data_IF_086131026608
#
_entry.id   IF_086131026608
#
_cell.length_a   1.000
_cell.length_b   1.000
_cell.length_c   1.000
_cell.angle_alpha   90.00
_cell.angle_beta   90.00
_cell.angle_gamma   90.00
#
_symmetry.space_group_name_H-M   'P 1'
#
loop_
_entity.id
_entity.type
_entity.pdbx_description
1 polymer ?
#
# COMPACT_ATOMS: atom_id res chain seq x y z
N UNK A 1 35.89 5.46 53.12
CA UNK A 1 36.31 4.96 51.66
C UNK A 1 35.44 4.13 51.38
N UNK A 2 34.31 3.61 50.85
CA UNK A 2 33.78 2.15 49.95
C UNK A 2 32.45 3.07 49.39
N UNK A 3 32.40 2.63 48.11
CA UNK A 3 31.61 3.54 47.16
C UNK A 3 31.33 1.98 46.52
N UNK A 4 30.42 0.97 47.27
CA UNK A 4 29.47 0.63 46.24
C UNK A 4 29.05 0.89 44.79
N UNK A 5 29.73 1.00 43.81
CA UNK A 5 28.75 0.95 42.77
C UNK A 5 28.05 -0.21 41.87
N UNK A 6 26.87 0.06 42.59
CA UNK A 6 25.52 -1.37 41.53
C UNK A 6 25.61 -1.03 40.15
N UNK A 7 25.97 -1.44 39.12
CA UNK A 7 25.85 -1.46 38.02
C UNK A 7 24.32 -1.97 37.23
N UNK A 8 23.11 -0.64 37.34
CA UNK A 8 22.16 -1.27 36.90
C UNK A 8 22.06 -1.47 35.59
N UNK A 9 21.75 -3.01 35.22
CA UNK A 9 21.73 -3.75 33.58
C UNK A 9 20.62 -3.12 33.30
N UNK A 10 19.84 -1.53 32.27
CA UNK A 10 18.97 -2.47 32.03
C UNK A 10 19.08 -2.84 30.94
N UNK A 11 17.80 -3.53 30.86
CA UNK A 11 17.42 -4.81 29.96
C UNK A 11 16.21 -4.05 29.06
N UNK A 12 16.71 -3.36 27.97
CA UNK A 12 15.67 -2.88 27.06
C UNK A 12 15.54 -4.24 26.21
N UNK A 13 13.87 -4.24 26.86
CA UNK A 13 13.70 -5.65 26.29
C UNK A 13 12.99 -5.07 24.61
N UNK A 14 13.91 -5.11 23.48
CA UNK A 14 12.90 -4.99 22.57
C UNK A 14 12.01 -5.21 22.54
N UNK A 15 10.55 -4.63 22.61
CA UNK A 15 8.96 -5.16 22.32
C UNK A 15 9.09 -5.83 21.06
N UNK A 16 9.18 -6.60 20.39
CA UNK A 16 8.81 -6.69 19.02
C UNK A 16 7.40 -6.47 18.38
N UNK A 17 7.23 -5.22 18.42
CA UNK A 17 6.26 -4.85 17.95
C UNK A 17 5.62 -5.35 16.39
N UNK A 18 4.49 -5.60 16.46
CA UNK A 18 3.85 -6.69 15.14
C UNK A 18 3.28 -5.50 14.55
N UNK A 19 3.16 -5.64 13.03
CA UNK A 19 3.00 -5.31 12.16
C UNK A 19 1.68 -4.54 12.36
N UNK A 20 1.00 -3.27 12.01
CA UNK A 20 -0.45 -3.49 12.92
C UNK A 20 -1.26 -4.32 12.06
N UNK A 21 -1.35 -3.81 10.41
CA UNK A 21 -2.61 -4.54 10.29
C UNK A 21 -1.85 -5.78 9.13
N UNK A 22 -1.98 -6.76 8.89
CA UNK A 22 -1.30 -8.29 8.41
C UNK A 22 -2.88 -8.68 7.10
N UNK A 23 -2.48 -9.02 6.07
CA UNK A 23 -3.37 -9.91 5.44
C UNK A 23 -3.39 -10.58 3.88
N UNK A 24 -3.99 -10.62 3.30
CA UNK A 24 -3.97 -10.75 2.05
C UNK A 24 -4.83 -9.96 0.71
N UNK A 25 -4.65 -10.18 -0.41
CA UNK A 25 -5.65 -9.63 -1.45
C UNK A 25 -6.99 -10.97 -1.87
N UNK A 26 -8.22 -10.19 -2.48
CA UNK A 26 -9.17 -11.00 -1.91
C UNK A 26 -9.74 -10.80 -3.97
N UNK A 27 -8.67 -11.81 -4.62
CA UNK A 27 -8.51 -11.40 -5.66
C UNK A 27 -10.17 -12.14 -6.37
N UNK A 28 -10.62 -11.63 -7.82
CA UNK A 28 -11.55 -12.50 -8.38
C UNK A 28 -12.28 -11.04 -9.13
N UNK A 29 -12.85 -10.18 -8.04
CA UNK A 29 -13.92 -9.36 -9.29
C UNK A 29 -12.67 -8.34 -10.18
N UNK A 30 -12.08 -8.34 -10.04
CA UNK A 30 -10.88 -7.61 -11.16
C UNK A 30 -10.55 -8.14 -12.68
N UNK A 31 -11.09 -9.38 -12.55
CA UNK A 31 -10.40 -10.88 -13.37
C UNK A 31 -10.87 -10.16 -14.70
N UNK A 32 -9.42 -10.29 -15.70
CA UNK A 32 -9.84 -9.56 -16.87
C UNK A 32 -9.45 -8.17 -17.31
N UNK A 33 -8.96 -7.18 -15.93
CA UNK A 33 -7.96 -6.30 -16.12
C UNK A 33 -6.46 -6.63 -15.93
N UNK A 34 -5.59 -5.55 -16.85
CA UNK A 34 -4.63 -6.14 -16.71
C UNK A 34 -3.61 -4.92 -17.01
N UNK A 35 -1.87 -4.33 -16.56
CA UNK A 35 -1.30 -3.51 -17.58
C UNK A 35 -1.86 -3.12 -19.06
N UNK A 36 -2.11 -3.93 -19.72
CA UNK A 36 -2.42 -3.31 -21.14
C UNK A 36 -3.59 -2.72 -21.30
N UNK A 37 -4.73 -3.26 -20.02
CA UNK A 37 -6.13 -2.38 -20.24
C UNK A 37 -6.54 -3.92 -20.10
N UNK A 38 -7.94 -3.61 -20.84
CA UNK A 38 -9.27 -4.80 -20.79
C UNK A 38 -8.53 -5.78 -21.28
N UNK A 39 -8.23 -7.04 -20.91
CA UNK A 39 -7.83 -8.16 -21.40
C UNK A 39 -9.08 -9.27 -21.59
N UNK A 40 -9.46 -9.79 -20.55
CA UNK A 40 -11.12 -10.25 -20.74
C UNK A 40 -12.41 -9.66 -20.84
N UNK A 41 -13.69 -10.81 -20.76
CA UNK A 41 -14.96 -10.33 -20.96
C UNK A 41 -15.04 -9.14 -19.84
N UNK A 42 -15.00 -7.77 -20.50
CA UNK A 42 -15.39 -6.84 -19.54
C UNK A 42 -16.88 -5.83 -20.12
N UNK A 43 -18.03 -5.78 -19.32
CA UNK A 43 -18.05 -5.90 -18.06
C UNK A 43 -18.11 -7.73 -17.88
N UNK A 44 -18.92 -8.40 -18.74
CA UNK A 44 -18.10 -9.72 -18.54
C UNK A 44 -19.80 -10.35 -17.50
N UNK A 45 -19.87 -11.73 -17.21
CA UNK A 45 -20.91 -12.35 -16.18
C UNK A 45 -20.55 -12.70 -14.98
N UNK A 46 -20.93 -12.39 -13.42
CA UNK A 46 -20.59 -12.75 -12.61
C UNK A 46 -20.99 -14.64 -12.36
N UNK A 47 -19.80 -15.25 -11.69
CA UNK A 47 -19.68 -16.60 -11.50
C UNK A 47 -19.16 -16.60 -12.65
N UNK A 48 -18.50 -16.11 -14.11
CA UNK A 48 -18.08 -17.00 -14.99
C UNK A 48 -16.78 -16.20 -15.29
N UNK A 49 -16.86 -14.58 -15.38
CA UNK A 49 -15.75 -14.08 -15.99
C UNK A 49 -15.02 -13.22 -14.55
N UNK A 50 -15.24 -13.28 -13.82
CA UNK A 50 -15.48 -12.59 -12.24
C UNK A 50 -16.33 -13.57 -11.15
N UNK A 51 -15.58 -12.84 -9.93
CA UNK A 51 -15.82 -13.44 -9.05
C UNK A 51 -15.49 -12.70 -7.57
N UNK A 52 -16.41 -13.52 -6.88
CA UNK A 52 -16.94 -12.19 -5.50
C UNK A 52 -15.97 -13.13 -4.19
N UNK A 53 -15.21 -12.51 -3.05
CA UNK A 53 -14.87 -12.93 -2.22
C UNK A 53 -15.25 -13.43 -1.23
N UNK A 54 -15.37 -14.85 -1.03
CA UNK A 54 -16.44 -15.43 -0.39
C UNK A 54 -16.07 -15.07 1.34
N UNK A 55 -17.39 -15.18 1.70
CA UNK A 55 -17.12 -14.94 3.21
C UNK A 55 -16.99 -16.03 3.96
N UNK A 56 -16.99 -16.75 4.30
CA UNK A 56 -16.77 -18.16 4.34
C UNK A 56 -15.20 -18.14 5.20
N UNK A 57 -14.69 -17.75 3.79
CA UNK A 57 -12.74 -18.06 3.51
C UNK A 57 -12.29 -16.74 4.20
N UNK A 58 -13.26 -15.95 3.92
CA UNK A 58 -12.59 -14.37 4.78
C UNK A 58 -13.09 -14.59 6.14
N UNK A 59 -13.95 -14.95 7.01
CA UNK A 59 -14.00 -14.98 8.14
C UNK A 59 -12.95 -16.17 8.86
N UNK A 60 -12.82 -17.38 8.10
CA UNK A 60 -11.49 -18.19 8.76
C UNK A 60 -10.53 -17.37 8.65
N UNK A 61 -9.83 -16.89 7.20
CA UNK A 61 -8.65 -15.80 7.31
C UNK A 61 -8.79 -15.20 8.61
N UNK A 62 -9.77 -14.25 9.32
CA UNK A 62 -9.93 -13.74 10.41
C UNK A 62 -9.73 -14.57 11.51
N UNK A 63 -9.73 -15.72 11.39
CA UNK A 63 -9.52 -16.36 12.99
C UNK A 63 -7.67 -17.01 12.64
N UNK A 64 -7.36 -16.75 11.36
CA UNK A 64 -5.65 -17.42 11.33
C UNK A 64 -4.46 -16.55 10.97
N UNK A 65 -4.72 -15.53 10.15
CA UNK A 65 -3.41 -14.89 9.76
C UNK A 65 -4.09 -13.29 9.42
N UNK A 66 -5.46 -13.29 9.29
CA UNK A 66 -5.26 -11.68 8.40
C UNK A 66 -6.42 -10.60 9.40
N UNK A 67 -6.06 -9.68 9.43
CA UNK A 67 -6.72 -8.28 9.92
C UNK A 67 -7.11 -7.38 8.93
N UNK A 68 -6.79 -7.77 7.66
CA UNK A 68 -6.82 -6.83 6.36
C UNK A 68 -7.43 -7.65 5.36
N UNK A 69 -8.19 -7.37 4.40
CA UNK A 69 -8.43 -7.88 3.40
C UNK A 69 -7.97 -6.49 2.66
N UNK A 70 -7.37 -6.92 0.88
CA UNK A 70 -7.53 -5.88 0.21
C UNK A 70 -7.76 -6.42 -1.13
N UNK A 71 -9.19 -5.65 -1.00
CA UNK A 71 -10.60 -6.03 -2.35
C UNK A 71 -10.13 -5.51 -3.72
N UNK A 72 -9.87 -5.95 -4.42
CA UNK A 72 -9.29 -5.82 -5.89
C UNK A 72 -10.39 -5.87 -6.78
N UNK A 73 -11.28 -5.22 -7.56
CA UNK A 73 -12.24 -5.00 -8.35
C UNK A 73 -11.82 -3.67 -9.53
N UNK A 74 -12.55 -4.23 -10.93
CA UNK A 74 -11.94 -3.18 -11.88
C UNK A 74 -13.53 -2.44 -11.79
N UNK A 75 -12.36 -0.94 -12.47
CA UNK A 75 -13.36 0.33 -12.68
C UNK A 75 -14.48 0.19 -13.43
N UNK A 76 -14.15 -0.45 -14.63
CA UNK A 76 -14.81 -0.42 -15.89
C UNK A 76 -16.29 -1.33 -15.44
N UNK A 77 -16.46 -2.60 -14.63
CA UNK A 77 -17.78 -2.72 -14.15
C UNK A 77 -18.10 -2.09 -12.92
N UNK A 78 -17.37 -0.89 -12.22
CA UNK A 78 -18.30 -0.47 -11.12
C UNK A 78 -18.58 0.68 -11.48
N UNK A 79 -18.07 1.71 -12.82
CA UNK A 79 -18.55 2.34 -13.21
C UNK A 79 -18.19 2.07 -15.06
N UNK A 80 -19.65 1.86 -15.57
CA UNK A 80 -19.53 1.61 -17.14
C UNK A 80 -18.84 2.31 -17.73
N UNK A 81 -19.97 3.62 -17.42
CA UNK A 81 -18.82 4.85 -18.55
C UNK A 81 -17.94 6.20 -17.54
N UNK A 82 -17.28 6.64 -17.71
CA UNK A 82 -16.52 7.74 -17.16
C UNK A 82 -17.51 8.65 -16.64
N UNK A 83 -17.28 9.02 -15.18
CA UNK A 83 -18.27 9.91 -14.30
C UNK A 83 -20.02 9.42 -14.28
N UNK A 84 -19.97 8.11 -14.72
CA UNK A 84 -21.43 7.78 -14.68
C UNK A 84 -21.67 7.03 -13.21
N UNK A 85 -22.99 7.19 -12.64
CA UNK A 85 -23.04 6.66 -11.29
C UNK A 85 -22.67 4.88 -11.31
N UNK A 86 -22.24 4.72 -10.03
CA UNK A 86 -21.80 3.11 -9.53
C UNK A 86 -23.14 2.17 -10.25
N UNK A 87 -22.62 1.23 -10.57
CA UNK A 87 -23.08 0.01 -11.15
C UNK A 87 -23.23 -0.66 -9.47
N UNK A 88 -24.73 -0.78 -9.70
CA UNK A 88 -25.58 -1.09 -8.09
C UNK A 88 -25.23 -2.76 -7.77
N UNK A 89 -25.46 -3.12 -8.81
CA UNK A 89 -25.02 -4.62 -8.91
C UNK A 89 -23.57 -4.68 -8.51
N UNK A 90 -22.64 -4.73 -8.98
CA UNK A 90 -21.29 -5.16 -9.18
C UNK A 90 -20.80 -4.34 -7.51
N UNK A 91 -21.27 -2.91 -7.07
CA UNK A 91 -21.08 -2.64 -6.07
C UNK A 91 -21.71 -3.33 -4.63
N UNK A 92 -23.02 -3.89 -4.74
CA UNK A 92 -23.51 -5.05 -4.34
C UNK A 92 -22.34 -6.06 -3.45
N UNK A 93 -21.36 -7.04 -4.72
CA UNK A 93 -20.42 -7.62 -4.46
C UNK A 93 -19.13 -6.78 -3.31
N UNK A 94 -19.03 -5.64 -3.82
CA UNK A 94 -17.49 -5.02 -2.61
C UNK A 94 -18.10 -4.87 -1.43
N UNK A 95 -19.68 -4.66 -0.63
CA UNK A 95 -20.26 -3.98 -0.18
C UNK A 95 -20.75 -5.44 0.82
N UNK A 96 -20.63 -6.24 0.18
CA UNK A 96 -21.07 -7.99 0.73
C UNK A 96 -19.34 -8.02 1.73
N UNK A 97 -18.34 -8.28 0.88
CA UNK A 97 -17.20 -8.10 1.03
C UNK A 97 -16.26 -6.96 2.46
N UNK A 98 -17.13 -5.69 2.28
CA UNK A 98 -16.92 -4.79 3.17
C UNK A 98 -17.80 -4.99 4.31
N UNK A 99 -18.83 -5.58 4.30
CA UNK A 99 -19.58 -5.70 5.66
C UNK A 99 -19.22 -7.02 6.22
N UNK A 100 -18.86 -7.95 5.31
CA UNK A 100 -18.09 -9.44 5.22
C UNK A 100 -17.00 -8.77 6.80
N UNK A 101 -16.04 -8.40 6.55
CA UNK A 101 -14.72 -8.03 7.04
C UNK A 101 -14.72 -7.30 7.82
N UNK A 102 -15.62 -5.83 7.83
CA UNK A 102 -15.85 -4.95 9.24
C UNK A 102 -16.75 -5.81 10.22
N UNK A 103 -17.05 -6.39 10.05
CA UNK A 103 -18.55 -6.99 11.04
C UNK A 103 -17.39 -7.48 11.86
N UNK A 104 -16.39 -8.09 11.07
CA UNK A 104 -15.27 -9.39 12.02
C UNK A 104 -14.07 -8.39 12.73
N UNK A 105 -14.38 -6.83 12.59
CA UNK A 105 -13.12 -5.59 12.99
C UNK A 105 -12.08 -5.79 12.03
N UNK A 106 -11.90 -6.27 10.96
CA UNK A 106 -10.79 -6.36 9.90
C UNK A 106 -10.95 -4.90 8.95
N UNK A 107 -9.70 -4.24 8.42
CA UNK A 107 -9.96 -3.98 7.36
C UNK A 107 -9.94 -4.26 5.83
N UNK A 108 -10.93 -3.09 5.55
CA UNK A 108 -11.23 -3.51 3.81
C UNK A 108 -10.18 -2.30 3.19
N UNK A 109 -9.54 -2.39 2.32
CA UNK A 109 -8.71 -2.03 1.22
C UNK A 109 -9.86 -2.20 -0.18
N UNK A 110 -10.57 -1.08 -0.46
CA UNK A 110 -10.71 -0.90 -2.10
C UNK A 110 -10.14 -0.48 -3.01
N UNK A 111 -9.69 -1.47 -3.30
CA UNK A 111 -8.53 -1.42 -4.96
C UNK A 111 -9.10 -1.23 -5.93
N UNK A 112 -8.54 0.03 -6.51
CA UNK A 112 -8.99 0.24 -7.96
C UNK A 112 -7.89 -0.84 -9.01
N UNK A 113 -8.60 -1.83 -9.13
CA UNK A 113 -7.34 -2.82 -9.77
C UNK A 113 -7.01 -2.85 -11.38
N UNK A 114 -6.99 -1.21 -11.88
CA UNK A 114 -6.78 -0.67 -13.34
C UNK A 114 -5.76 -0.12 -13.60
N UNK A 115 -4.07 -0.16 -13.09
CA UNK A 115 -2.82 0.27 -13.40
C UNK A 115 -3.19 1.59 -14.26
N UNK A 116 -3.77 2.37 -13.66
CA UNK A 116 -3.70 3.90 -14.22
C UNK A 116 -4.77 3.95 -15.37
N UNK A 117 -5.72 2.91 -15.60
CA UNK A 117 -6.03 3.14 -17.31
C UNK A 117 -7.20 2.68 -16.74
N UNK A 118 -8.24 3.33 -17.66
CA UNK A 118 -9.99 2.74 -18.29
C UNK A 118 -10.18 2.55 -19.47
N UNK A 119 -10.58 1.28 -19.43
CA UNK A 119 -10.91 1.12 -21.09
C UNK A 119 -9.75 0.96 -22.04
N UNK A 120 -8.20 0.58 -21.53
CA UNK A 120 -7.12 0.67 -21.94
C UNK A 120 -6.29 2.07 -21.85
N UNK A 121 -7.25 3.38 -21.61
CA UNK A 121 -7.16 4.66 -22.06
C UNK A 121 -5.92 5.17 -20.71
N UNK A 122 -4.63 5.42 -20.71
CA UNK A 122 -3.83 5.59 -19.67
C UNK A 122 -4.72 7.33 -18.98
N UNK A 123 -4.31 7.62 -17.68
CA UNK A 123 -5.03 8.92 -16.95
C UNK A 123 -4.07 9.80 -17.64
N UNK A 124 -5.18 11.20 -17.88
CA UNK A 124 -3.65 12.12 -18.50
C UNK A 124 -3.66 12.35 -20.22
N UNK A 125 -3.65 10.82 -20.36
CA UNK A 125 -3.22 10.74 -21.77
C UNK A 125 -4.91 11.50 -22.91
N UNK A 126 -5.24 12.35 -22.37
CA UNK A 126 -6.66 13.15 -23.23
C UNK A 126 -7.76 12.07 -23.07
N UNK A 127 -8.07 11.27 -23.32
CA UNK A 127 -9.39 10.47 -22.77
C UNK A 127 -9.73 10.30 -21.63
N UNK A 128 -8.93 9.62 -20.79
CA UNK A 128 -9.35 9.44 -19.38
C UNK A 128 -8.47 10.79 -18.69
N UNK A 129 -9.39 11.64 -17.59
CA UNK A 129 -8.52 12.56 -16.95
C UNK A 129 -8.33 11.98 -15.50
N UNK A 130 -7.75 13.19 -14.61
CA UNK A 130 -7.62 12.71 -13.56
C UNK A 130 -8.87 13.04 -12.27
N UNK A 131 -10.04 14.10 -13.24
CA UNK A 131 -10.96 14.52 -12.69
C UNK A 131 -11.84 12.86 -12.76
N UNK A 132 -11.59 11.84 -14.03
CA UNK A 132 -12.79 10.74 -14.09
C UNK A 132 -12.41 10.08 -12.35
N UNK A 133 -10.95 9.88 -12.53
CA UNK A 133 -10.56 8.86 -10.96
C UNK A 133 -11.24 9.48 -10.06
N UNK A 134 -11.29 10.94 -9.70
CA UNK A 134 -11.63 11.54 -8.51
C UNK A 134 -13.26 11.62 -8.24
N UNK A 135 -13.91 11.19 -9.30
CA UNK A 135 -15.48 11.00 -9.75
C UNK A 135 -15.45 9.86 -9.25
N UNK A 136 -15.05 8.70 -9.04
CA UNK A 136 -15.04 7.20 -9.14
C UNK A 136 -15.12 7.27 -7.55
N UNK A 137 -13.96 8.26 -7.37
CA UNK A 137 -14.14 8.43 -5.36
C UNK A 137 -14.41 9.00 -4.58
N UNK A 138 -14.97 10.27 -5.40
CA UNK A 138 -16.41 10.75 -4.58
C UNK A 138 -16.80 9.65 -4.49
N UNK A 139 -18.15 9.20 -5.18
CA UNK A 139 -18.90 8.31 -4.70
C UNK A 139 -18.21 6.87 -4.41
N UNK A 140 -17.74 6.58 -3.96
CA UNK A 140 -17.37 5.66 -3.11
C UNK A 140 -17.27 6.49 -1.50
N UNK A 141 -15.97 7.14 -1.60
CA UNK A 141 -16.40 7.87 -0.61
C UNK A 141 -17.42 8.18 0.20
N UNK A 142 -18.04 9.11 -0.18
CA UNK A 142 -19.74 9.12 0.44
C UNK A 142 -20.67 8.18 0.47
N UNK A 143 -20.21 6.88 0.07
CA UNK A 143 -20.70 5.65 0.76
C UNK A 143 -20.33 5.16 1.48
N UNK A 144 -18.76 4.84 2.23
CA UNK A 144 -17.50 4.40 2.62
C UNK A 144 -17.74 5.38 4.13
N UNK A 145 -17.41 6.42 3.61
CA UNK A 145 -16.92 7.87 4.92
C UNK A 145 -17.25 7.60 6.15
N UNK A 146 -18.27 6.53 6.50
CA UNK A 146 -18.90 6.53 8.02
C UNK A 146 -18.40 4.86 8.69
N UNK A 147 -17.77 4.28 7.99
CA UNK A 147 -17.30 3.60 8.25
C UNK A 147 -15.53 3.26 7.83
N UNK A 148 -14.85 3.84 9.20
CA UNK A 148 -13.46 4.14 9.41
C UNK A 148 -12.23 2.48 9.02
N UNK A 149 -12.88 1.26 9.10
CA UNK A 149 -12.52 0.18 8.72
C UNK A 149 -12.14 0.05 6.92
N UNK A 150 -12.76 1.04 6.64
CA UNK A 150 -12.55 0.79 4.81
C UNK A 150 -11.69 2.04 4.80
N UNK A 151 -10.99 1.69 3.70
CA UNK A 151 -9.54 2.24 3.59
C UNK A 151 -9.73 2.40 1.59
N UNK A 152 -8.72 3.83 1.25
CA UNK A 152 -9.12 3.72 -0.29
C UNK A 152 -7.95 3.82 -1.13
N UNK A 153 -7.85 2.74 -1.75
CA UNK A 153 -6.58 2.34 -2.50
C UNK A 153 -7.11 2.79 -3.75
N UNK A 154 -5.92 4.03 -3.60
CA UNK A 154 -6.62 4.58 -5.08
C UNK A 154 -6.39 4.07 -6.72
N UNK A 155 -4.85 3.71 -6.54
CA UNK A 155 -5.48 2.76 -8.15
C UNK A 155 -4.43 1.36 -7.99
N UNK A 156 -4.70 0.19 -8.25
CA UNK A 156 -3.50 -0.66 -8.31
C UNK A 156 -2.40 -0.15 -9.40
N UNK A 157 -0.98 -0.51 -9.28
CA UNK A 157 -0.04 -0.36 -10.04
C UNK A 157 0.38 0.75 -11.26
N UNK A 158 0.08 1.66 -10.97
CA UNK A 158 -0.07 2.80 -12.46
C UNK A 158 1.33 2.40 -12.96
N UNK A 159 1.65 2.44 -14.44
CA UNK A 159 2.24 2.20 -15.26
C UNK A 159 2.04 3.18 -16.36
N UNK A 160 3.25 3.30 -17.30
CA UNK A 160 3.38 3.50 -18.70
C UNK A 160 3.13 5.68 -18.57
N UNK A 161 2.71 6.36 -17.44
CA UNK A 161 2.54 7.61 -16.92
C UNK A 161 3.66 7.89 -16.22
N UNK A 162 4.13 9.54 -16.97
CA UNK A 162 5.12 10.55 -16.14
C UNK A 162 4.48 10.24 -14.78
N UNK A 163 5.73 9.31 -13.71
CA UNK A 163 5.44 10.00 -11.97
C UNK A 163 4.40 11.10 -11.51
N UNK A 164 5.45 12.15 -12.18
CA UNK A 164 4.95 13.65 -11.69
C UNK A 164 3.23 13.76 -12.04
N UNK A 165 2.88 13.06 -13.37
CA UNK A 165 1.65 12.95 -13.99
C UNK A 165 0.66 12.16 -13.04
N UNK A 166 1.51 10.85 -12.40
CA UNK A 166 0.15 10.08 -11.57
C UNK A 166 0.37 10.79 -10.63
N UNK A 167 1.26 11.64 -9.71
CA UNK A 167 1.27 11.13 -8.45
C UNK A 167 0.01 12.96 -8.23
N UNK A 168 0.31 13.67 -9.75
CA UNK A 168 -0.75 15.14 -9.62
C UNK A 168 -2.18 14.76 -9.90
N UNK A 169 -2.23 13.29 -10.44
CA UNK A 169 -3.98 12.98 -10.69
C UNK A 169 -4.05 12.47 -9.59
N UNK A 170 -3.20 11.56 -8.65
CA UNK A 170 -3.69 11.30 -7.27
C UNK A 170 -4.24 11.93 -6.14
N UNK A 171 -3.36 13.48 -6.22
CA UNK A 171 -3.64 14.51 -5.75
C UNK A 171 -5.35 15.12 -5.85
N UNK A 172 -5.43 14.90 -7.11
CA UNK A 172 -7.02 15.68 -7.81
C UNK A 172 -7.85 14.28 -6.79
N UNK A 173 -7.54 13.07 -6.63
CA UNK A 173 -8.17 12.15 -6.08
C UNK A 173 -8.65 12.27 -4.68
N UNK A 174 -7.01 12.10 -3.91
CA UNK A 174 -7.11 12.96 -2.11
C UNK A 174 -7.83 13.92 -2.17
N UNK A 175 -7.51 15.08 -2.76
CA UNK A 175 -8.55 16.62 -2.52
C UNK A 175 -10.14 15.98 -2.84
N UNK A 176 -10.62 15.71 -3.52
CA UNK A 176 -11.87 14.97 -4.15
C UNK A 176 -12.14 14.22 -2.85
N UNK A 177 -11.66 13.14 -2.76
CA UNK A 177 -12.74 12.19 -1.26
C UNK A 177 -12.58 13.30 -0.47
N UNK A 178 -11.77 14.18 0.50
CA UNK A 178 -11.60 14.95 1.37
C UNK A 178 -12.70 16.06 1.41
N UNK A 179 -12.96 16.55 0.27
CA UNK A 179 -14.17 17.32 0.56
C UNK A 179 -15.43 16.43 0.67
N UNK A 180 -15.62 14.94 0.36
CA UNK A 180 -16.79 14.23 1.29
C UNK A 180 -17.21 14.41 2.37
N UNK A 181 -16.02 15.26 3.00
CA UNK A 181 -15.87 14.72 4.81
C UNK A 181 -15.51 13.57 4.74
N UNK A 182 -15.06 12.24 4.48
CA UNK A 182 -14.09 11.66 4.93
C UNK A 182 -12.83 11.30 5.15
N UNK A 183 -12.36 10.79 6.32
CA UNK A 183 -11.26 10.98 7.28
C UNK A 183 -11.01 9.39 6.81
N UNK A 184 -11.20 8.52 5.91
CA UNK A 184 -10.70 7.10 5.61
C UNK A 184 -9.36 7.06 5.60
N UNK A 185 -8.65 6.23 5.73
CA UNK A 185 -6.64 5.96 5.24
C UNK A 185 -6.75 6.00 3.63
N UNK A 186 -6.18 6.77 3.25
CA UNK A 186 -6.13 6.65 1.68
C UNK A 186 -4.69 6.02 1.11
N UNK A 187 -4.58 5.16 0.64
CA UNK A 187 -3.03 4.50 0.06
C UNK A 187 -2.70 4.72 -1.48
N UNK A 188 -1.34 5.46 -1.31
CA UNK A 188 -1.48 6.40 -2.47
C UNK A 188 -0.18 5.68 -3.48
N UNK A 189 -0.37 4.53 -4.51
CA UNK A 189 0.59 4.04 -5.05
C UNK A 189 1.66 5.17 -5.91
N UNK A 190 2.81 4.97 -6.37
CA UNK A 190 3.85 5.25 -7.36
C UNK A 190 3.68 4.98 -8.50
N UNK A 191 4.24 5.01 -9.85
CA UNK A 191 4.29 4.81 -10.86
C UNK A 191 5.30 3.80 -11.12
N UNK A 192 5.45 2.85 -12.03
CA UNK A 192 5.90 1.48 -12.30
C UNK A 192 6.19 0.09 -11.44
N UNK A 193 4.54 0.04 -11.38
CA UNK A 193 4.37 -0.75 -10.73
C UNK A 193 4.35 -0.86 -9.41
N UNK A 194 4.50 0.50 -9.06
CA UNK A 194 4.61 0.87 -7.09
C UNK A 194 5.61 0.24 -6.88
N UNK A 195 7.01 -0.70 -7.34
CA UNK A 195 7.74 -1.25 -7.00
C UNK A 195 8.64 -0.55 -6.07
N UNK A 196 8.69 -1.24 -4.73
CA UNK A 196 9.49 -0.68 -3.60
C UNK A 196 11.29 -0.75 -3.90
N UNK A 197 11.39 -1.47 -4.75
CA UNK A 197 12.70 -1.67 -4.95
C UNK A 197 13.18 -0.71 -5.90
N UNK A 198 12.32 -0.31 -6.83
CA UNK A 198 12.73 1.30 -8.05
C UNK A 198 12.06 2.45 -7.46
N UNK A 199 11.14 2.16 -6.19
CA UNK A 199 11.01 3.33 -5.65
C UNK A 199 11.80 4.57 -5.77
N UNK A 200 12.98 4.68 -5.31
CA UNK A 200 14.33 5.37 -5.20
C UNK A 200 15.10 5.78 -6.00
N UNK A 201 15.27 4.81 -7.43
CA UNK A 201 15.97 4.82 -8.28
C UNK A 201 15.48 5.42 -9.48
N UNK A 202 14.42 4.65 -9.82
CA UNK A 202 13.37 4.92 -11.01
C UNK A 202 13.83 4.58 -12.13
N UNK A 203 14.49 3.74 -12.56
CA UNK A 203 15.26 2.81 -13.07
C UNK A 203 14.02 1.81 -14.33
N UNK A 204 12.92 2.18 -13.95
CA UNK A 204 12.41 1.13 -14.47
C UNK A 204 11.40 2.18 -15.59
N UNK A 205 11.72 3.59 -15.28
CA UNK A 205 10.93 4.74 -16.65
C UNK A 205 12.28 5.67 -16.17
N UNK A 206 13.68 5.45 -16.70
CA UNK A 206 14.59 6.56 -16.77
C UNK A 206 14.25 8.06 -17.16
N UNK A 207 13.20 8.07 -17.72
CA UNK A 207 12.12 9.07 -18.65
C UNK A 207 12.01 10.19 -17.56
N UNK A 208 11.05 9.36 -16.92
CA UNK A 208 9.94 9.80 -15.52
C UNK A 208 10.74 10.12 -14.21
N UNK A 209 10.17 11.48 -13.91
CA UNK A 209 10.74 11.70 -12.36
C UNK A 209 10.65 10.41 -11.37
N UNK A 210 11.39 10.01 -10.47
CA UNK A 210 11.78 9.03 -10.13
C UNK A 210 10.25 9.28 -8.67
N UNK A 211 9.84 8.62 -8.68
CA UNK A 211 8.58 7.96 -7.32
C UNK A 211 9.28 8.49 -5.84
N UNK A 212 10.39 8.71 -5.75
CA UNK A 212 10.83 9.14 -4.66
C UNK A 212 10.43 11.02 -4.33
N UNK A 213 10.93 11.24 -5.88
CA UNK A 213 10.69 13.11 -6.14
C UNK A 213 9.55 12.70 -6.05
N UNK A 214 8.76 12.58 -7.13
CA UNK A 214 7.27 13.07 -7.43
C UNK A 214 6.40 12.79 -6.25
N UNK A 215 6.60 11.76 -5.45
CA UNK A 215 5.75 11.52 -4.52
C UNK A 215 5.67 12.72 -3.01
N UNK A 216 6.52 13.32 -3.61
CA UNK A 216 6.83 14.34 -1.74
C UNK A 216 5.43 15.56 -2.74
N UNK A 217 5.14 15.57 -3.91
CA UNK A 217 4.38 16.60 -3.59
C UNK A 217 2.83 16.39 -3.07
N UNK A 218 2.31 14.73 -2.83
CA UNK A 218 1.68 14.56 -1.81
C UNK A 218 1.12 15.27 -0.80
N UNK A 219 0.01 15.67 -0.60
CA UNK A 219 -0.44 16.60 0.92
C UNK A 219 -2.06 16.09 1.11
N UNK A 220 -2.19 15.67 2.06
CA UNK A 220 -3.89 15.17 2.71
C UNK A 220 -4.11 15.80 4.14
N UNK A 221 -5.33 16.83 3.77
CA UNK A 221 -5.16 17.52 4.82
C UNK A 221 -5.95 16.97 5.85
N UNK A 222 -6.00 15.45 6.15
CA UNK A 222 -6.31 14.76 7.38
C UNK A 222 -5.53 14.16 7.81
N UNK A 223 -4.25 14.05 7.00
CA UNK A 223 -2.91 13.09 7.74
C UNK A 223 -3.16 12.13 7.57
N UNK A 224 -4.00 11.55 6.53
CA UNK A 224 -4.23 10.30 7.15
C UNK A 224 -4.06 8.91 5.68
N UNK A 225 -2.35 9.22 5.22
CA UNK A 225 -2.55 8.41 3.75
C UNK A 225 -1.27 7.33 4.19
N UNK A 226 -0.91 6.08 3.24
CA UNK A 226 0.36 5.60 3.50
C UNK A 226 0.35 5.57 1.97
N UNK A 227 1.45 5.44 1.55
CA UNK A 227 2.21 5.36 0.21
C UNK A 227 2.37 3.27 0.30
N UNK A 228 1.45 3.66 -0.62
CA UNK A 228 1.31 1.97 -1.16
C UNK A 228 2.72 1.39 -2.17
N UNK A 229 3.33 -0.03 -1.89
CA UNK A 229 4.38 -0.46 -2.77
C UNK A 229 4.35 -2.29 -2.85
N UNK A 230 4.66 -2.51 -4.16
CA UNK A 230 4.66 -3.68 -4.15
C UNK A 230 6.26 -4.14 -3.92
N UNK A 231 6.20 -5.54 -3.98
CA UNK A 231 7.47 -5.93 -4.12
C UNK A 231 7.22 -7.52 -3.96
N UNK A 232 7.76 -8.15 -5.60
CA UNK A 232 7.66 -9.30 -5.46
C UNK A 232 9.52 -9.76 -6.11
N UNK A 233 9.59 -11.04 -5.52
CA UNK A 233 11.21 -11.83 -5.43
C UNK A 233 11.92 -12.48 -6.54
N UNK A 234 10.77 -12.66 -7.62
CA UNK A 234 11.41 -13.16 -8.63
C UNK A 234 12.12 -12.52 -9.41
N UNK A 235 12.73 -13.01 -10.25
CA UNK A 235 13.50 -12.80 -11.23
C UNK A 235 13.79 -11.13 -11.87
N UNK A 236 12.81 -10.35 -11.99
CA UNK A 236 12.30 -9.30 -12.69
C UNK A 236 11.42 -8.37 -11.35
N UNK A 237 11.07 -9.28 -10.72
CA UNK A 237 9.94 -8.37 -9.38
C UNK A 237 8.98 -8.39 -10.00
N UNK A 238 8.36 -9.30 -10.91
CA UNK A 238 7.15 -9.13 -11.66
C UNK A 238 6.10 -9.99 -11.21
N UNK A 239 6.60 -11.01 -10.50
CA UNK A 239 5.52 -12.04 -9.84
C UNK A 239 5.32 -12.90 -10.68
N UNK A 240 5.58 -13.08 -11.97
CA UNK A 240 5.17 -13.89 -12.91
C UNK A 240 5.87 -15.22 -12.73
N UNK A 241 7.23 -15.07 -12.56
CA UNK A 241 7.98 -16.62 -12.25
C UNK A 241 7.59 -17.02 -11.15
N UNK A 242 8.44 -18.67 -10.69
CA UNK A 242 8.74 -19.34 -10.27
C UNK A 242 10.26 -18.79 -9.16
N UNK A 243 9.98 -19.10 -7.86
CA UNK A 243 11.32 -18.76 -6.92
C UNK A 243 11.78 -17.12 -6.79
N UNK A 244 12.85 -17.31 -5.82
CA UNK A 244 12.92 -16.22 -4.88
C UNK A 244 14.29 -15.41 -5.21
N UNK A 245 15.23 -15.56 -6.29
CA UNK A 245 16.85 -15.23 -6.14
C UNK A 245 16.60 -14.15 -5.80
N UNK A 246 15.89 -12.87 -5.52
CA UNK A 246 16.17 -11.80 -4.51
C UNK A 246 15.84 -12.12 -2.89
N UNK A 247 16.25 -10.88 -2.58
CA UNK A 247 15.57 -11.15 -1.36
C UNK A 247 15.40 -9.59 -0.33
N UNK A 248 14.48 -9.47 0.70
CA UNK A 248 13.92 -8.67 1.53
C UNK A 248 15.06 -7.27 1.25
N UNK A 249 16.30 -6.88 1.50
CA UNK A 249 17.27 -6.01 0.67
C UNK A 249 16.75 -4.83 -0.23
N UNK A 250 15.73 -5.41 -1.09
CA UNK A 250 14.67 -4.90 -2.00
C UNK A 250 13.71 -3.32 -1.42
N UNK A 251 13.85 -3.87 0.03
CA UNK A 251 12.71 -2.69 0.59
C UNK A 251 13.46 -1.77 1.29
N UNK A 252 15.22 -1.93 0.98
CA UNK A 252 15.59 -1.07 2.05
C UNK A 252 15.61 0.80 1.80
N UNK A 253 15.88 0.76 0.36
CA UNK A 253 15.98 2.06 0.12
C UNK A 253 14.45 2.82 0.60
N UNK A 254 13.28 1.82 -0.13
CA UNK A 254 12.05 2.51 0.44
C UNK A 254 11.96 2.81 1.64
N UNK A 255 12.24 2.12 2.26
CA UNK A 255 11.91 2.19 3.67
C UNK A 255 13.04 3.41 4.79
N UNK A 256 14.14 3.26 4.22
CA UNK A 256 14.79 4.76 4.57
C UNK A 256 14.12 6.16 3.60
N UNK A 257 13.65 6.22 2.93
CA UNK A 257 13.04 7.45 2.19
C UNK A 257 11.49 7.38 2.97
N UNK A 258 10.82 6.34 3.28
CA UNK A 258 9.69 6.40 4.30
C UNK A 258 10.17 7.46 5.24
N UNK A 259 11.00 6.75 6.39
CA UNK A 259 11.69 7.44 7.46
C UNK A 259 12.15 9.02 7.26
N UNK A 260 13.20 9.29 5.96
CA UNK A 260 13.80 10.23 6.13
C UNK A 260 12.48 11.54 6.07
N UNK A 261 12.03 10.74 5.29
CA UNK A 261 10.60 12.37 4.77
C UNK A 261 9.32 11.95 5.82
N UNK A 262 9.80 11.59 7.05
CA UNK A 262 8.32 11.42 7.91
C UNK A 262 7.12 10.74 7.42
N UNK A 263 6.99 9.67 5.89
CA UNK A 263 5.87 9.28 5.76
C UNK A 263 5.88 7.54 6.68
N UNK A 264 4.38 7.22 6.19
CA UNK A 264 4.09 5.90 6.30
C UNK A 264 3.95 4.66 5.25
N UNK A 265 4.39 3.74 5.05
CA UNK A 265 4.57 2.60 3.65
C UNK A 265 2.88 1.62 4.48
N UNK A 266 2.40 1.03 3.51
CA UNK A 266 2.05 -0.31 3.03
C UNK A 266 2.08 -0.86 2.43
N UNK A 267 2.80 -2.29 2.43
CA UNK A 267 3.50 -3.15 1.54
C UNK A 267 1.96 -4.17 0.62
N UNK A 268 1.58 -3.42 -0.46
CA UNK A 268 0.22 -3.48 -0.95
C UNK A 268 -0.07 -5.08 -2.02
N UNK A 269 1.31 -5.21 -2.14
CA UNK A 269 1.42 -6.72 -2.72
C UNK A 269 2.90 -7.65 -2.32
N UNK A 270 3.15 -8.72 -2.06
CA UNK A 270 4.04 -9.27 -1.94
C UNK A 270 3.88 -10.93 -1.73
N UNK A 271 5.02 -11.35 -2.55
CA UNK A 271 4.48 -12.92 -2.65
C UNK A 271 5.63 -13.65 -2.93
N UNK A 272 5.66 -15.23 -3.08
CA UNK A 272 6.80 -16.36 -3.55
C UNK A 272 6.16 -17.73 -3.71
N UNK A 273 6.58 -18.12 -4.38
CA UNK A 273 5.95 -19.83 -4.23
C UNK A 273 6.11 -20.92 -3.06
N UNK A 274 5.59 -21.93 -2.86
CA UNK A 274 5.80 -22.95 -2.01
C UNK A 274 7.68 -23.44 -2.10
N UNK A 275 8.35 -22.46 -2.53
CA UNK A 275 10.30 -23.07 -2.22
C UNK A 275 10.27 -23.09 -0.83
N UNK A 276 11.36 -23.73 -0.34
CA UNK A 276 12.11 -23.40 0.81
C UNK A 276 12.62 -21.70 0.88
N UNK A 277 13.02 -21.45 -0.43
CA UNK A 277 13.86 -20.35 -0.57
C UNK A 277 12.76 -19.22 -0.56
N UNK A 278 11.80 -19.13 -1.37
CA UNK A 278 11.03 -18.22 -0.96
C UNK A 278 10.05 -18.07 0.36
N UNK A 279 9.50 -19.02 0.84
CA UNK A 279 9.23 -19.09 2.98
C UNK A 279 10.03 -18.56 3.62
N UNK A 280 11.40 -19.22 3.26
CA UNK A 280 12.62 -17.81 3.87
C UNK A 280 12.14 -16.31 3.94
N UNK A 281 12.40 -16.06 2.65
CA UNK A 281 11.84 -14.71 1.40
C UNK A 281 10.93 -13.81 2.76
N UNK A 282 10.15 -14.82 2.65
CA UNK A 282 8.52 -14.14 2.82
C UNK A 282 8.67 -14.32 4.49
N UNK A 283 9.05 -14.73 4.94
CA UNK A 283 9.93 -14.64 6.46
C UNK A 283 10.18 -13.68 7.09
N UNK A 284 11.44 -13.52 6.20
CA UNK A 284 12.60 -12.20 6.05
C UNK A 284 11.34 -11.03 6.36
N UNK A 285 11.01 -10.49 4.77
CA UNK A 285 10.13 -9.78 4.60
C UNK A 285 9.02 -9.25 5.74
N UNK A 286 8.20 -10.12 6.45
CA UNK A 286 7.38 -9.67 7.52
C UNK A 286 7.86 -9.29 8.64
N UNK A 287 9.15 -9.99 9.27
CA UNK A 287 10.06 -9.70 10.56
C UNK A 287 10.87 -8.23 9.69
N UNK A 288 11.14 -7.73 9.03
CA UNK A 288 11.60 -6.69 8.38
C UNK A 288 10.55 -5.46 8.31
N UNK A 289 9.22 -5.60 8.13
CA UNK A 289 8.24 -4.89 8.09
C UNK A 289 7.95 -4.50 9.81
N UNK A 290 7.81 -5.50 10.32
CA UNK A 290 7.75 -5.27 12.07
C UNK A 290 8.49 -4.56 12.59
N UNK A 291 10.44 -4.99 11.92
CA UNK A 291 11.05 -4.28 12.96
C UNK A 291 11.37 -2.60 12.34
N UNK A 292 10.87 -2.30 11.08
CA UNK A 292 10.73 -1.02 10.72
C UNK A 292 8.90 -0.66 10.74
N UNK A 293 8.15 -0.98 11.69
CA UNK A 293 6.87 -0.52 12.60
C UNK A 293 7.26 0.94 12.44
N UNK A 294 8.16 1.80 12.67
CA UNK A 294 7.74 2.63 12.38
C UNK A 294 7.63 3.79 11.24
N UNK A 295 7.47 3.19 10.10
CA UNK A 295 7.17 3.24 8.71
C UNK A 295 6.36 2.60 8.40
N UNK A 296 6.82 1.04 8.44
CA UNK A 296 5.19 0.91 7.60
C UNK A 296 3.98 -0.22 8.66
N UNK A 297 3.23 0.29 8.14
CA UNK A 297 1.56 0.09 8.96
C UNK A 297 0.84 -0.74 8.60
N UNK A 298 1.23 -1.44 7.32
CA UNK A 298 0.54 -2.69 6.99
C UNK A 298 1.45 -3.44 5.61
N UNK A 299 0.53 -4.85 5.12
CA UNK A 299 0.96 -5.42 3.96
C UNK A 299 -0.05 -6.65 4.06
N UNK A 300 0.18 -7.20 2.34
CA UNK A 300 -1.04 -7.77 1.91
C UNK A 300 -0.16 -8.61 1.16
N UNK A 301 -0.38 -9.60 1.52
CA UNK A 301 0.08 -11.14 0.78
C UNK A 301 -1.21 -11.27 -0.65
N UNK A 302 0.36 -11.39 -1.76
CA UNK A 302 -1.05 -12.08 -3.37
C UNK A 302 -0.97 -13.45 -3.23
N UNK A 303 -1.70 -14.00 -3.40
CA UNK A 303 -3.54 -13.66 -3.28
C UNK A 303 -4.31 -14.74 -2.57
N UNK A 304 -5.50 -15.15 -1.80
CA UNK A 304 -6.59 -15.59 -1.85
C UNK A 304 -7.16 -15.23 -2.94
N UNK A 305 -8.66 -15.62 -2.75
CA UNK A 305 -9.54 -15.67 -3.97
C UNK A 305 -10.07 -17.11 -4.58
N UNK A 306 -11.57 -17.44 -4.47
CA UNK A 306 -11.81 -19.07 -4.89
C UNK A 306 -11.32 -19.18 -6.41
N UNK A 307 -10.91 -18.66 -7.11
CA UNK A 307 -11.24 -18.48 -8.75
C UNK A 307 -9.54 -18.60 -8.97
N UNK A 308 -8.34 -18.94 -8.53
CA UNK A 308 -6.63 -18.90 -8.56
C UNK A 308 -6.54 -20.50 -9.58
N UNK A 309 -7.29 -21.25 -9.66
CA UNK A 309 -6.92 -22.85 -9.51
C UNK A 309 -5.67 -23.31 -9.52
N UNK A 310 -4.55 -23.43 -10.16
CA UNK A 310 -3.07 -23.92 -9.77
C UNK A 310 -2.27 -22.83 -9.91
N UNK A 311 -2.93 -21.69 -9.51
CA UNK A 311 -1.43 -20.71 -9.33
C UNK A 311 -0.73 -20.72 -8.45
N UNK A 312 0.14 -20.44 -9.08
CA UNK A 312 1.79 -20.11 -8.07
C UNK A 312 1.52 -19.52 -5.93
N UNK A 313 0.99 -18.93 -6.64
CA UNK A 313 0.55 -17.60 -5.04
C UNK A 313 -0.01 -17.75 -4.63
N UNK A 314 -1.28 -18.52 -5.06
CA UNK A 314 -2.50 -19.11 -4.18
C UNK A 314 -2.31 -19.49 -2.89
N UNK A 315 -3.28 -18.75 -2.01
CA UNK A 315 -2.78 -18.98 -0.40
C UNK A 315 -4.54 -19.49 -0.30
N UNK A 316 -5.63 -19.29 -1.32
CA UNK A 316 -6.94 -19.13 -1.17
C UNK A 316 -7.07 -21.12 -0.48
N UNK A 317 -7.58 -20.97 0.73
CA UNK A 317 -8.25 -22.40 1.19
C UNK A 317 -9.91 -23.02 0.57
N UNK A 318 -9.44 -23.41 -0.30
CA UNK A 318 -10.72 -24.39 -1.07
C UNK A 318 -11.52 -24.96 0.30
N UNK A 319 -11.35 -25.36 1.49
CA UNK A 319 -12.30 -25.72 2.08
C UNK A 319 -12.39 -27.39 2.32
N UNK A 320 -11.60 -27.86 2.11
CA UNK A 320 -11.47 -29.47 1.40
C UNK A 320 -10.08 -29.77 2.52
N UNK A 321 -10.34 -30.49 3.54
CA UNK A 321 -9.44 -30.69 4.74
C UNK A 321 -8.60 -31.70 3.76
N UNK A 322 -8.67 -32.04 2.05
CA UNK A 322 -7.61 -32.77 1.14
C UNK A 322 -6.37 -32.37 1.00
N UNK A 323 -6.31 -31.18 1.09
CA UNK A 323 -4.96 -29.96 0.30
C UNK A 323 -4.76 -29.65 1.81
N UNK A 324 -3.09 -29.92 1.84
CA UNK A 324 -2.17 -28.91 2.95
C UNK A 324 -2.54 -27.35 2.86
N UNK A 325 -2.75 -26.76 3.76
CA UNK A 325 -2.75 -25.35 3.62
C UNK A 325 -0.99 -25.23 2.76
N UNK A 326 -1.14 -24.24 1.82
CA UNK A 326 -0.05 -23.25 1.72
C UNK A 326 0.80 -22.74 2.85
N UNK A 327 1.95 -23.34 2.60
CA UNK A 327 3.37 -23.06 3.48
C UNK A 327 3.64 -21.73 3.83
N UNK A 328 3.31 -20.79 3.29
CA UNK A 328 2.55 -19.44 3.34
C UNK A 328 1.52 -18.84 4.44
N UNK A 329 0.66 -19.54 4.60
CA UNK A 329 -0.36 -19.45 5.14
C UNK A 329 0.04 -19.70 6.77
N UNK A 330 1.12 -20.65 6.87
CA UNK A 330 1.68 -20.77 8.16
C UNK A 330 2.55 -20.01 8.79
N UNK A 331 3.26 -19.55 7.47
CA UNK A 331 4.26 -18.19 8.23
C UNK A 331 3.51 -17.07 7.89
N UNK A 332 2.22 -16.62 7.73
CA UNK A 332 1.38 -15.78 7.89
C UNK A 332 0.63 -15.80 9.50
N UNK A 333 0.32 -16.61 9.75
CA UNK A 333 -0.33 -17.39 11.39
C UNK A 333 0.64 -16.85 11.87
N UNK A 334 2.17 -17.00 12.25
CA UNK A 334 3.17 -16.95 13.17
C UNK A 334 3.26 -15.36 13.47
N UNK A 335 2.98 -14.70 12.22
CA UNK A 335 3.37 -13.23 12.41
C UNK A 335 1.96 -12.47 12.63
N UNK A 336 0.74 -12.98 12.41
CA UNK A 336 -0.59 -12.39 13.54
C UNK A 336 -0.43 -12.77 15.10
N UNK A 337 -0.26 -13.86 15.20
CA UNK A 337 0.26 -14.79 16.57
C UNK A 337 1.12 -13.98 17.33
N UNK A 338 2.03 -13.20 17.07
CA UNK A 338 3.36 -12.17 17.68
C UNK A 338 2.62 -11.06 17.52
N UNK A 339 1.75 -10.45 16.89
CA UNK A 339 1.32 -9.43 17.17
C UNK A 339 -0.02 -9.14 18.59
N UNK A 340 -0.74 -10.31 19.06
CA UNK A 340 -1.12 -10.50 19.93
C UNK A 340 -0.89 -10.96 21.14
N UNK A 341 0.71 -11.72 20.96
CA UNK A 341 1.66 -11.61 22.17
C UNK A 341 1.72 -10.85 22.87
N UNK A 342 2.55 -9.73 22.42
CA UNK A 342 2.92 -8.17 22.94
C UNK A 342 1.82 -7.47 23.19
N UNK A 343 0.97 -8.06 22.97
CA UNK A 343 -0.25 -6.83 24.22
C UNK A 343 -0.60 -7.28 25.41
N UNK A 344 -0.02 -8.48 26.19
CA UNK A 344 -0.33 -8.69 27.69
C UNK A 344 1.05 -8.62 28.20
N UNK A 345 1.37 -7.47 27.96
CA UNK A 345 2.39 -7.46 29.50
C UNK A 345 2.25 -5.92 30.52
N UNK A 346 1.37 -5.36 30.45
CA UNK A 346 1.35 -4.03 31.32
C UNK A 346 1.18 -4.05 32.67
N UNK A 347 2.09 -4.57 33.46
CA UNK A 347 1.60 -4.53 35.00
C UNK A 347 1.36 -3.49 35.60
N UNK A 348 0.22 -3.02 35.13
CA UNK A 348 0.10 -2.31 36.48
C UNK A 348 0.60 -2.31 37.82
N UNK A 349 1.28 -1.64 38.21
CA UNK A 349 1.79 -1.65 39.60
C UNK A 349 0.93 -0.86 40.51
N UNK A 350 -0.43 -0.51 40.87
CA UNK A 350 -1.14 0.64 41.44
C UNK A 350 -0.75 0.42 42.59
N UNK A 351 -0.05 1.87 43.04
CA UNK A 351 0.51 2.59 44.61
C UNK A 351 -0.71 2.78 45.18
N UNK A 352 -0.82 2.30 46.37
CA UNK A 352 -1.90 2.14 47.36
C UNK A 352 -1.80 3.32 48.29
N UNK A 353 -2.81 4.70 47.78
CA UNK A 353 -2.23 5.44 48.89
C UNK A 353 -3.67 5.52 49.55
N UNK A 354 -3.66 5.35 51.02
CA UNK A 354 -4.41 5.33 51.76
C UNK A 354 -5.35 6.73 52.57
N UNK A 355 -6.49 7.12 51.62
CA UNK A 355 -7.46 8.36 51.92
C UNK A 355 -8.11 8.60 52.91
N UNK A 356 -7.68 9.02 53.80
CA UNK A 356 -8.75 8.89 55.51
C UNK A 356 -9.51 9.77 54.58
N UNK A 357 -11.34 9.06 54.97
CA UNK A 357 -12.51 9.45 55.29
C UNK A 357 -12.89 10.32 55.81
N UNK A 358 -14.03 11.20 55.82
CA UNK A 358 -14.85 12.04 56.55
C UNK A 358 -16.18 12.44 55.64
N UNK A 359 -16.88 12.33 56.79
CA UNK A 359 -18.52 12.19 56.43
C UNK A 359 -19.27 13.34 56.43
N UNK A 360 -20.02 13.63 55.53
CA UNK A 360 -21.13 14.33 55.77
C UNK A 360 -22.31 13.99 54.41
N UNK A 361 -23.51 13.87 55.38
CA UNK A 361 -25.05 13.28 54.58
C UNK A 361 -25.48 14.15 54.24
N UNK A 362 -26.49 13.81 52.71
CA UNK A 362 -26.76 14.88 51.87
C UNK A 362 -28.47 15.37 52.73
N UNK A 363 -28.46 16.74 51.39
CA UNK A 363 -29.64 17.75 52.00
C UNK A 363 -30.59 17.45 50.54
N UNK A 364 -31.45 17.12 50.14
CA UNK A 364 -32.71 16.61 49.22
C UNK A 364 -33.06 18.71 48.93
N UNK A 365 -33.57 18.95 47.38
CA UNK A 365 -34.41 19.69 47.30
C UNK A 365 -34.67 19.13 45.40
N UNK A 366 -36.16 19.27 45.57
CA UNK A 366 -37.49 18.58 44.06
C UNK A 366 -37.99 20.11 43.77
N UNK A 367 -38.03 19.76 42.62
CA UNK A 367 -39.21 20.77 41.83
C UNK A 367 -38.65 20.95 40.52
N UNK A 368 -39.01 20.05 39.42
CA UNK A 368 -40.25 19.80 38.10
C UNK A 368 -40.47 21.08 37.44
N UNK A 369 -40.60 20.53 36.15
CA UNK A 369 -41.65 21.08 34.86
C UNK A 369 -41.50 22.13 33.94
N UNK A 370 -41.78 21.87 32.63
CA UNK A 370 -41.74 22.91 31.62
C UNK A 370 -41.54 22.29 30.22
N UNK A 371 -43.00 22.61 29.78
CA UNK A 371 -42.92 21.53 28.52
C UNK A 371 -42.78 22.41 27.02
N UNK A 372 -42.55 21.74 26.03
CA UNK A 372 -42.68 21.92 24.37
C UNK A 372 -43.72 23.04 24.28
N UNK A 373 -44.22 23.41 22.63
CA UNK A 373 -43.73 22.86 21.73
C UNK A 373 -43.20 24.08 21.09
N UNK A 374 -43.27 23.95 19.29
CA UNK A 374 -44.05 24.45 18.35
C UNK A 374 -42.86 25.49 17.01
N UNK A 375 -42.77 25.54 16.13
CA UNK A 375 -43.38 24.52 14.56
C UNK A 375 -42.88 25.59 13.54
N UNK A 376 -42.50 24.81 12.32
CA UNK A 376 -43.07 25.49 11.05
C UNK A 376 -42.58 26.97 10.18
N UNK A 377 -41.98 27.26 9.34
CA UNK A 377 -42.14 26.46 8.03
C UNK A 377 -40.83 27.10 6.90
N UNK A 378 -41.07 26.37 5.77
CA UNK A 378 -40.53 26.49 4.09
C UNK A 378 -40.52 27.90 3.62
N UNK A 379 -40.01 28.47 2.52
CA UNK A 379 -40.19 28.54 1.69
C UNK A 379 -38.98 28.28 0.36
N UNK A 380 -39.33 28.23 -1.19
CA UNK A 380 -38.09 28.14 -2.12
C UNK A 380 -38.30 28.89 -2.96
N UNK A 381 -37.22 29.54 -3.84
CA UNK A 381 -37.35 30.11 -5.24
C UNK A 381 -35.96 29.76 -6.15
N UNK A 382 -35.83 28.50 -6.71
CA UNK A 382 -35.96 29.00 -7.97
C UNK A 382 -34.87 30.00 -8.94
N UNK A 383 -34.52 29.70 -10.07
CA UNK A 383 -33.01 30.07 -10.72
C UNK A 383 -33.71 31.00 -11.71
N UNK A 384 -32.59 31.53 -12.12
CA UNK A 384 -32.73 31.16 -13.72
C UNK A 384 -31.08 31.19 -14.61
N UNK A 385 -31.02 30.16 -15.24
CA UNK A 385 -29.96 29.90 -16.14
C UNK A 385 -30.03 30.95 -17.37
N UNK A 386 -27.97 30.94 -17.29
CA UNK A 386 -27.18 31.54 -17.89
C UNK A 386 -26.70 30.92 -19.43
N UNK A 387 -26.72 31.18 -20.42
CA UNK A 387 -26.34 30.26 -22.04
C UNK A 387 -25.46 31.42 -22.13
N UNK A 388 -24.60 30.61 -22.53
CA UNK A 388 -23.09 31.00 -23.93
C UNK A 388 -22.29 29.82 -24.59
N UNK A 389 -23.18 29.16 -25.31
CA UNK A 389 -22.38 29.48 -26.59
C UNK A 389 -20.86 29.22 -27.08
N UNK A 390 -20.99 28.01 -28.16
CA UNK A 390 -20.08 27.07 -28.70
C UNK A 390 -19.01 28.15 -29.65
N UNK A 391 -17.61 27.95 -29.78
CA UNK A 391 -17.04 28.11 -30.59
C UNK A 391 -15.97 27.31 -30.97
N UNK A 392 -16.31 26.35 -31.98
CA UNK A 392 -15.47 25.63 -32.54
C UNK A 392 -13.85 26.10 -33.13
N UNK A 393 -13.30 25.59 -32.90
CA UNK A 393 -11.76 26.32 -33.56
C UNK A 393 -10.95 25.12 -34.52
N UNK A 394 -10.35 25.08 -35.60
CA UNK A 394 -9.74 24.26 -36.37
C UNK A 394 -8.29 24.15 -35.88
N UNK A 395 -7.73 22.79 -36.27
CA UNK A 395 -6.28 22.44 -36.31
C UNK A 395 -5.89 22.71 -37.85
N UNK A 396 -4.50 23.06 -37.42
CA UNK A 396 -3.91 23.15 -38.84
C UNK A 396 -2.38 21.96 -38.80
N UNK A 397 -2.95 20.86 -39.18
CA UNK A 397 -1.64 19.46 -39.46
C UNK A 397 0.02 20.16 -39.79
N UNK A 398 0.77 19.61 -38.83
CA UNK A 398 2.05 19.96 -39.72
C UNK A 398 3.30 18.22 -39.63
N UNK A 399 2.82 18.03 -40.91
CA UNK A 399 4.05 16.67 -41.31
C UNK A 399 5.55 17.42 -41.18
N UNK A 400 6.33 16.51 -40.07
CA UNK A 400 7.73 16.10 -40.48
C UNK A 400 8.30 14.91 -40.16
N UNK A 401 8.78 14.56 -41.07
CA UNK A 401 9.95 13.58 -41.53
C UNK A 401 10.84 12.46 -40.22
N UNK A 402 10.93 11.29 -41.00
CA UNK A 402 11.74 10.48 -40.12
C UNK A 402 13.19 10.95 -40.26
N UNK A 403 13.64 10.75 -39.36
CA UNK A 403 15.29 10.69 -39.57
C UNK A 403 16.01 9.68 -38.72
N UNK A 404 16.60 9.14 -39.30
CA UNK A 404 17.24 7.62 -38.49
C UNK A 404 18.66 8.28 -38.24
N UNK A 405 19.21 8.29 -37.28
CA UNK A 405 20.45 8.24 -36.68
C UNK A 405 21.42 7.44 -36.18
N UNK A 406 22.38 7.38 -36.25
CA UNK A 406 22.99 6.22 -35.70
C UNK A 406 24.43 6.83 -34.48
N UNK A 407 24.26 6.08 -34.04
CA UNK A 407 25.74 6.33 -32.56
C UNK A 407 26.66 7.55 -32.31
N UNK A 408 26.92 7.94 -31.29
CA UNK A 408 28.43 7.57 -30.81
C UNK A 408 28.51 6.96 -29.02
N UNK A 409 29.05 6.16 -28.84
CA UNK A 409 29.60 5.98 -27.58
C UNK A 409 31.11 6.62 -27.20
N UNK A 410 30.27 7.24 -26.02
CA UNK A 410 31.17 8.41 -25.21
C UNK A 410 31.83 7.51 -23.92
N UNK A 411 33.31 7.57 -23.88
CA UNK A 411 34.01 6.90 -23.17
C UNK A 411 34.25 8.21 -21.93
N UNK A 412 34.21 7.82 -20.73
CA UNK A 412 34.93 8.53 -19.98
C UNK A 412 35.63 8.68 -19.08
N UNK A 413 36.84 9.84 -19.31
CA UNK A 413 38.26 9.90 -18.94
C UNK A 413 37.91 9.82 -17.14
N UNK A 414 38.70 9.34 -16.16
CA UNK A 414 38.52 9.32 -14.71
C UNK A 414 39.86 10.61 -13.96
N UNK A 415 39.14 11.26 -13.67
CA UNK A 415 40.19 12.16 -12.74
C UNK A 415 40.78 11.55 -11.77
N UNK A 416 42.36 11.58 -11.54
CA UNK A 416 43.14 10.72 -10.54
C UNK A 416 43.00 11.37 -9.00
N UNK A 417 42.33 10.42 -8.61
CA UNK A 417 42.21 10.04 -6.44
C UNK A 417 41.19 9.48 -6.01
N UNK A 418 40.73 8.12 -7.09
CA UNK A 418 39.38 7.29 -6.75
C UNK A 418 39.73 5.98 -6.30
N UNK A 419 40.77 5.65 -5.83
CA UNK A 419 40.68 4.36 -5.44
C UNK A 419 41.96 4.07 -4.22
N UNK A 420 41.09 3.66 -3.09
CA UNK A 420 41.61 3.34 -1.54
C UNK A 420 43.14 2.92 -2.14
N UNK A 421 43.85 3.39 -1.31
CA UNK A 421 45.72 2.65 -0.60
C UNK A 421 45.06 1.50 -0.08
N UNK A 422 46.38 0.27 -0.77
CA UNK A 422 46.05 -1.23 0.17
C UNK A 422 46.14 -0.83 1.76
N UNK A 423 45.42 -1.32 2.11
CA UNK A 423 44.46 -1.64 3.70
C UNK A 423 43.70 -0.66 3.73
N UNK A 424 43.01 0.13 2.74
CA UNK A 424 42.37 1.21 2.99
C UNK A 424 40.94 0.86 2.92
N UNK A 425 39.82 1.08 3.48
CA UNK A 425 38.20 0.70 3.32
C UNK A 425 38.07 1.18 1.53
N UNK A 426 37.50 0.38 1.09
CA UNK A 426 37.34 -0.14 -0.54
C UNK A 426 35.28 -0.43 -0.30
N UNK A 427 34.95 -0.39 0.51
CA UNK A 427 33.37 -1.37 0.38
C UNK A 427 33.04 -1.32 1.73
N UNK A 428 31.67 -2.25 1.80
CA UNK A 428 31.26 -2.10 2.91
C UNK A 428 29.48 -1.91 2.96
N UNK A 429 28.79 -1.87 3.67
CA UNK A 429 27.59 -1.40 3.71
C UNK A 429 27.43 -0.46 4.18
N UNK A 430 26.46 0.54 3.59
CA UNK A 430 26.69 2.47 4.25
C UNK A 430 28.00 2.59 3.85
N UNK A 431 29.04 2.03 3.12
CA UNK A 431 30.28 3.02 2.35
C UNK A 431 29.81 3.60 1.24
N UNK A 432 30.40 4.64 1.27
CA UNK A 432 30.27 6.44 0.21
C UNK A 432 31.54 6.45 -0.18
N UNK A 433 32.76 6.10 0.42
CA UNK A 433 33.87 6.17 -0.02
C UNK A 433 34.71 5.39 -1.43
N UNK A 434 35.70 5.48 -1.70
CA UNK A 434 36.23 5.13 -2.78
C UNK A 434 35.77 3.50 -3.09
N UNK A 435 35.92 2.53 -4.10
CA UNK A 435 34.97 1.50 -4.31
C UNK A 435 36.41 0.46 -4.89
N UNK A 436 37.72 1.40 -5.72
CA UNK A 436 38.62 0.59 -5.94
C UNK A 436 39.70 0.35 -5.21
N UNK A 437 40.91 -0.76 -5.33
CA UNK A 437 41.84 -0.59 -4.51
C UNK A 437 43.50 -0.03 -5.30
N UNK A 438 43.99 0.72 -4.94
CA UNK A 438 45.51 0.64 -5.60
C UNK A 438 46.33 -0.49 -5.80
N UNK A 439 47.00 -1.08 -6.48
CA UNK A 439 47.53 -2.46 -6.76
C UNK A 439 47.08 -3.47 -5.50
N UNK A 440 45.97 -3.32 -5.59
CA UNK A 440 45.44 -4.22 -4.61
C UNK A 440 43.80 -4.54 -5.15
N UNK A 441 43.38 -5.67 -4.10
CA UNK A 441 42.19 -6.25 -4.46
C UNK A 441 40.99 -6.04 -3.23
N UNK A 442 39.87 -5.19 -3.54
CA UNK A 442 38.70 -4.90 -2.68
C UNK A 442 38.04 -6.19 -1.92
N UNK A 443 38.62 -6.47 -0.89
CA UNK A 443 37.84 -7.76 -0.39
C UNK A 443 37.29 -7.69 1.08
N UNK A 444 35.82 -8.08 0.66
CA UNK A 444 34.90 -8.21 2.14
C UNK A 444 35.25 -9.07 3.36
N UNK A 445 35.18 -8.32 4.36
CA UNK A 445 35.54 -9.13 5.28
C UNK A 445 34.14 -10.34 6.19
N UNK A 446 34.92 -10.85 6.05
CA UNK A 446 33.54 -12.19 6.22
C UNK A 446 32.99 -12.11 7.93
N UNK A 447 33.12 -11.70 8.57
CA UNK A 447 32.20 -10.99 9.59
C UNK A 447 32.09 -9.75 10.50
N UNK A 448 31.97 -8.90 9.13
CA UNK A 448 32.09 -7.42 9.18
C UNK A 448 31.46 -6.55 7.71
N UNK A 449 30.29 -7.15 7.48
CA UNK A 449 29.48 -7.04 6.31
C UNK A 449 29.58 -5.25 6.13
N UNK A 450 29.84 -4.52 6.94
CA UNK A 450 30.09 -2.67 7.07
C UNK A 450 31.34 -2.97 6.65
N UNK A 451 32.59 -3.37 6.30
CA UNK A 451 33.64 -3.21 5.68
C UNK A 451 34.71 -4.26 4.35
N UNK A 452 34.88 -3.54 3.69
CA UNK A 452 35.69 -4.45 2.51
C UNK A 452 37.27 -3.52 2.68
N UNK A 453 37.85 -4.09 2.78
CA UNK A 453 39.80 -3.60 2.74
C UNK A 453 40.33 -3.71 1.40
N UNK A 454 40.68 -2.62 1.02
CA UNK A 454 42.38 -3.26 0.47
C UNK A 454 43.25 -3.87 0.35
N UNK A 455 43.61 -5.36 -0.23
CA UNK A 455 44.40 -6.61 0.50
C UNK A 455 45.32 -6.91 -0.73
#
# INVERSE_FOLDING_TARGET
MNLSKQLLIILVASAVVALQYLGAAESGLEFGISPSGVTGNVPGTFDKDYFAPNPIAMTRAVSEFSNLFRVAFAWERLQTSLNATLNQTYLALIDNAVQTATSLGAVTILDVHNYARYQGSVIGGGTVTAANLANLWVQLADKYKGNSLVWFGLMNEPTGIDSATWFAAAQVSINAIRTTGSTNTITVPGNCYTGAHDWVSGNCDITSTANAVAGLAISDPANNILYEMHQYFDSDFSGTHTGCPNNVSQLYAATSWLRTNGKKGFLGEFAGDSTTQCQTVIQNVLAYLETNSDVWTAASFWAAGSAWGNYMYSIEDNGSAAVPDAPELTILENFKNSATTTTITTTTTTTTTTKTTTTTSPTTTTTTTGAKPNTTTTTTTTNPATTTTTTTSVVPSTSTTTTTSVFPSTTNTITTGSCSTKWGQCGGIYWTGPTCCIASTCTPQTNNPYYSQCL
#
